data_IF_810256686411
#
_entry.id   IF_810256686411
#
_cell.length_a   1.000
_cell.length_b   1.000
_cell.length_c   1.000
_cell.angle_alpha   90.00
_cell.angle_beta   90.00
_cell.angle_gamma   90.00
#
_symmetry.space_group_name_H-M   'P 1'
#
loop_
_entity.id
_entity.type
_entity.pdbx_description
1 polymer ?
#
# COMPACT_ATOMS: atom_id res chain seq x y z
N UNK A 1 -21.27 -67.50 -52.16
CA UNK A 1 -20.11 -68.63 -52.48
C UNK A 1 -18.42 -67.75 -52.19
N UNK A 2 -18.09 -68.34 -51.33
CA UNK A 2 -16.63 -68.77 -51.42
C UNK A 2 -16.64 -67.39 -50.32
N UNK A 3 -15.43 -68.08 -48.98
CA UNK A 3 -14.70 -68.52 -48.14
C UNK A 3 -13.32 -67.91 -48.57
N UNK A 4 -12.62 -67.90 -47.79
CA UNK A 4 -11.57 -68.23 -46.53
C UNK A 4 -10.50 -67.93 -46.61
N UNK A 5 -10.04 -67.56 -45.62
CA UNK A 5 -8.60 -67.95 -44.32
C UNK A 5 -8.11 -67.15 -43.95
N UNK A 6 -7.95 -67.40 -42.58
CA UNK A 6 -7.12 -66.97 -41.16
C UNK A 6 -5.92 -66.87 -41.70
N UNK A 7 -5.26 -65.88 -41.17
CA UNK A 7 -3.49 -66.46 -40.43
C UNK A 7 -3.53 -65.38 -39.27
N UNK A 8 -2.97 -66.08 -37.87
CA UNK A 8 -2.72 -65.25 -36.89
C UNK A 8 -1.50 -65.41 -36.56
N UNK A 9 -0.98 -64.25 -36.61
CA UNK A 9 0.35 -64.12 -35.49
C UNK A 9 0.26 -62.80 -34.72
N UNK A 10 0.09 -62.79 -33.07
CA UNK A 10 1.25 -62.72 -31.97
C UNK A 10 2.60 -62.90 -31.89
N UNK A 11 3.39 -62.43 -31.25
CA UNK A 11 3.50 -60.97 -30.53
C UNK A 11 5.08 -60.12 -30.99
N UNK A 12 5.18 -58.73 -30.43
CA UNK A 12 6.63 -58.38 -29.67
C UNK A 12 5.80 -56.90 -28.84
N UNK A 13 6.56 -57.47 -27.85
CA UNK A 13 6.60 -55.94 -26.79
C UNK A 13 7.56 -55.18 -27.01
N UNK A 14 7.25 -53.81 -26.89
CA UNK A 14 7.93 -52.83 -27.07
C UNK A 14 7.73 -51.93 -25.79
N UNK A 15 8.08 -51.70 -24.77
CA UNK A 15 7.69 -51.01 -23.61
C UNK A 15 8.67 -49.44 -23.89
N UNK A 16 7.79 -48.19 -24.57
CA UNK A 16 8.80 -47.01 -24.40
C UNK A 16 8.25 -46.51 -23.51
N UNK A 17 8.60 -46.12 -22.18
CA UNK A 17 8.01 -45.30 -21.51
C UNK A 17 8.49 -43.78 -21.50
N UNK A 18 7.27 -43.30 -22.11
CA UNK A 18 7.90 -41.61 -22.55
C UNK A 18 7.70 -40.96 -21.39
N UNK A 19 9.02 -40.24 -20.82
CA UNK A 19 9.21 -39.48 -19.85
C UNK A 19 8.37 -38.54 -20.08
N UNK A 20 7.76 -38.30 -18.87
CA UNK A 20 6.85 -36.83 -19.03
C UNK A 20 8.01 -36.08 -18.58
N UNK A 21 8.44 -34.74 -19.16
CA UNK A 21 9.11 -33.95 -18.69
C UNK A 21 8.59 -32.73 -17.72
N UNK A 22 8.32 -33.00 -16.06
CA UNK A 22 8.36 -32.10 -15.43
C UNK A 22 9.12 -30.54 -15.84
N UNK A 23 8.30 -29.50 -16.35
CA UNK A 23 8.95 -28.47 -17.15
C UNK A 23 8.06 -27.52 -16.93
N UNK A 24 6.88 -27.79 -16.17
CA UNK A 24 5.43 -26.72 -15.84
C UNK A 24 5.43 -26.45 -14.37
N UNK A 25 6.26 -26.39 -13.75
CA UNK A 25 6.03 -25.94 -12.58
C UNK A 25 6.42 -24.22 -13.03
N UNK A 26 5.56 -23.49 -13.18
CA UNK A 26 5.15 -22.39 -13.49
C UNK A 26 4.83 -22.15 -11.81
N UNK A 27 6.29 -20.99 -11.14
CA UNK A 27 6.28 -20.94 -10.22
C UNK A 27 5.16 -19.77 -9.72
N UNK A 28 4.62 -19.51 -9.07
CA UNK A 28 3.26 -18.87 -8.89
C UNK A 28 3.89 -17.54 -8.49
N UNK A 29 3.48 -16.70 -9.02
CA UNK A 29 4.14 -15.20 -8.71
C UNK A 29 4.24 -14.90 -6.52
N UNK A 30 4.66 -14.33 -5.95
CA UNK A 30 4.55 -14.54 -4.88
C UNK A 30 3.43 -13.28 -4.82
N UNK A 31 2.13 -14.26 -3.72
CA UNK A 31 1.42 -12.82 -3.10
C UNK A 31 1.33 -12.08 -2.15
N UNK A 32 1.56 -10.48 -2.30
CA UNK A 32 1.64 -9.66 -0.88
C UNK A 32 0.24 -9.24 -0.48
N UNK A 33 0.26 -8.71 0.59
CA UNK A 33 -0.59 -8.02 1.05
C UNK A 33 -0.29 -6.60 0.74
N UNK A 34 -1.83 -5.83 0.35
CA UNK A 34 -2.05 -4.63 0.13
C UNK A 34 -1.41 -3.48 1.99
N UNK A 35 -0.39 -3.56 1.99
CA UNK A 35 0.17 -2.69 2.53
C UNK A 35 -0.66 -0.83 2.73
N UNK A 36 -0.93 -0.43 1.68
CA UNK A 36 -1.84 1.33 1.64
C UNK A 36 -3.24 1.07 1.17
N UNK A 37 -4.18 0.73 1.17
CA UNK A 37 -5.46 1.62 0.39
C UNK A 37 -6.08 2.09 1.11
N UNK A 38 -7.14 2.60 0.07
CA UNK A 38 -8.78 3.97 0.59
C UNK A 38 -9.90 3.49 -0.33
N UNK A 39 -10.42 1.79 1.13
CA UNK A 39 -11.44 0.96 0.14
C UNK A 39 -12.67 1.81 -0.24
N UNK A 40 -12.63 3.03 0.21
CA UNK A 40 -13.74 3.88 -0.17
C UNK A 40 -13.53 4.40 -1.73
N UNK A 41 -12.73 4.90 -1.98
CA UNK A 41 -12.19 5.33 -3.05
C UNK A 41 -12.31 4.15 -4.57
N UNK A 42 -12.50 4.95 -5.80
CA UNK A 42 -12.54 3.60 -6.95
C UNK A 42 -11.30 4.00 -8.00
N UNK A 43 -10.26 4.48 -7.53
CA UNK A 43 -9.29 4.47 -8.47
C UNK A 43 -9.77 5.12 -9.86
N UNK A 44 -10.89 5.86 -10.14
CA UNK A 44 -11.30 6.90 -11.12
C UNK A 44 -11.47 8.37 -10.80
N UNK A 45 -12.58 8.19 -10.12
CA UNK A 45 -13.41 9.59 -9.49
C UNK A 45 -13.29 9.54 -8.17
N UNK A 46 -12.85 10.46 -7.48
CA UNK A 46 -12.57 10.20 -5.72
C UNK A 46 -14.26 11.26 -5.27
N UNK A 47 -14.70 12.09 -6.45
CA UNK A 47 -16.01 12.48 -5.99
C UNK A 47 -17.15 11.74 -5.75
N UNK A 48 -16.97 10.81 -7.00
CA UNK A 48 -18.28 10.26 -6.90
C UNK A 48 -18.08 8.81 -5.71
N UNK A 49 -17.03 8.13 -5.14
CA UNK A 49 -16.59 7.79 -4.55
C UNK A 49 -16.97 8.10 -3.41
N UNK A 50 -16.86 9.64 -2.84
CA UNK A 50 -17.18 10.14 -1.81
C UNK A 50 -18.96 10.58 -1.63
N UNK A 51 -19.45 10.54 -3.08
CA UNK A 51 -20.65 11.05 -3.30
C UNK A 51 -21.51 9.40 -2.71
N UNK A 52 -21.05 8.46 -3.37
CA UNK A 52 -21.26 6.84 -3.06
C UNK A 52 -21.65 6.87 -1.47
N UNK A 53 -20.84 7.08 -0.64
CA UNK A 53 -20.82 6.79 0.98
C UNK A 53 -20.62 8.17 1.54
N UNK A 54 -21.72 9.45 1.03
CA UNK A 54 -22.15 10.25 1.76
C UNK A 54 -23.47 9.65 2.28
N UNK A 55 -23.62 9.66 4.07
CA UNK A 55 -24.35 9.43 4.81
C UNK A 55 -24.22 8.24 5.31
N UNK A 56 -24.11 7.13 4.77
CA UNK A 56 -23.85 5.34 4.93
C UNK A 56 -22.65 4.91 3.89
N UNK A 57 -21.97 3.88 4.54
CA UNK A 57 -21.13 3.02 3.76
C UNK A 57 -21.42 2.36 2.48
N UNK A 58 -21.18 2.14 1.21
CA UNK A 58 -21.25 1.39 0.42
C UNK A 58 -20.91 0.02 0.43
N UNK A 59 -21.80 -1.02 1.01
CA UNK A 59 -21.68 -2.57 1.43
C UNK A 59 -21.58 -2.83 0.27
N UNK A 60 -22.09 -3.05 -0.73
CA UNK A 60 -21.86 -3.65 -2.47
C UNK A 60 -20.06 -2.89 -2.66
N UNK A 61 -20.10 -2.43 -2.69
CA UNK A 61 -18.77 -1.44 -3.15
C UNK A 61 -17.90 -2.21 -1.95
N UNK A 62 -17.66 -2.10 -0.89
CA UNK A 62 -16.63 -2.70 -0.21
C UNK A 62 -16.70 -4.41 -0.89
N UNK A 63 -17.73 -5.16 -0.86
CA UNK A 63 -17.57 -6.44 -0.82
C UNK A 63 -17.27 -6.67 -2.64
N UNK A 64 -17.27 -5.81 -3.59
CA UNK A 64 -16.38 -5.56 -4.89
C UNK A 64 -15.29 -5.57 -4.73
N UNK A 65 -14.48 -4.67 -3.62
CA UNK A 65 -13.64 -4.35 -4.09
C UNK A 65 -12.53 -5.81 -2.82
N UNK A 66 -13.42 -6.22 -2.13
CA UNK A 66 -12.49 -7.22 -1.55
C UNK A 66 -13.07 -8.55 -2.14
N UNK A 67 -13.56 -8.93 -2.86
CA UNK A 67 -13.72 -9.88 -4.19
C UNK A 67 -12.38 -9.75 -5.22
N UNK A 68 -11.83 -8.17 -5.58
CA UNK A 68 -10.80 -7.98 -6.69
C UNK A 68 -9.73 -8.39 -5.26
N UNK A 69 -9.79 -8.29 -4.11
CA UNK A 69 -8.43 -8.86 -3.74
C UNK A 69 -8.81 -10.56 -3.15
N UNK A 70 -9.45 -10.73 -2.94
CA UNK A 70 -9.87 -12.31 -2.99
C UNK A 70 -9.11 -12.89 -4.54
N UNK A 71 -9.38 -12.90 -5.49
CA UNK A 71 -9.46 -12.92 -6.43
C UNK A 71 -7.67 -12.91 -7.26
N UNK A 72 -7.31 -12.40 -6.54
CA UNK A 72 -5.65 -12.73 -6.58
C UNK A 72 -5.00 -13.39 -5.45
N UNK A 73 -5.62 -13.81 -4.76
CA UNK A 73 -4.86 -14.46 -3.51
C UNK A 73 -4.45 -13.35 -1.98
N UNK A 74 -4.87 -11.71 -1.70
CA UNK A 74 -4.55 -11.13 -1.17
C UNK A 74 -5.37 -11.29 -0.26
N UNK A 75 -4.51 -11.72 1.06
CA UNK A 75 -5.06 -11.71 2.53
C UNK A 75 -5.45 -10.60 3.51
N UNK A 76 -4.34 -9.76 2.90
CA UNK A 76 -3.56 -8.76 3.96
C UNK A 76 -4.35 -7.24 3.06
N UNK A 77 -4.93 -6.62 4.07
CA UNK A 77 -5.14 -4.99 3.44
C UNK A 77 -4.99 -4.12 4.83
N UNK A 78 -4.12 -3.39 4.71
CA UNK A 78 -4.07 -2.01 5.54
C UNK A 78 -4.51 -0.81 5.31
N UNK A 79 -5.58 -0.09 5.98
CA UNK A 79 -6.50 0.72 5.45
C UNK A 79 -5.56 2.16 5.60
N UNK A 80 -6.16 3.11 4.98
CA UNK A 80 -5.28 4.48 5.09
C UNK A 80 -6.34 5.79 5.75
N UNK A 81 -7.69 5.19 5.98
CA UNK A 81 -8.53 6.07 6.53
C UNK A 81 -9.39 6.52 5.97
N UNK A 82 -10.78 7.02 5.98
CA UNK A 82 -12.15 7.53 5.71
C UNK A 82 -12.74 7.75 7.06
N UNK A 83 -13.69 9.28 6.56
CA UNK A 83 -14.14 9.84 6.99
C UNK A 83 -15.58 9.58 7.07
N UNK A 84 -15.88 8.84 6.64
CA UNK A 84 -17.58 8.21 5.68
C UNK A 84 -17.82 6.72 6.81
N UNK A 85 -16.81 6.03 7.30
CA UNK A 85 -17.25 5.06 8.27
C UNK A 85 -17.38 3.85 7.15
N UNK A 86 -16.12 3.62 6.25
CA UNK A 86 -16.44 2.59 5.00
C UNK A 86 -14.76 1.96 5.61
N UNK A 87 -14.10 2.50 6.16
CA UNK A 87 -13.32 1.90 6.94
C UNK A 87 -13.29 0.60 7.95
N UNK A 88 -14.34 1.25 9.09
CA UNK A 88 -14.95 0.13 10.09
C UNK A 88 -16.05 -0.84 9.09
N UNK A 89 -16.62 -0.35 8.11
CA UNK A 89 -17.07 -1.37 7.65
C UNK A 89 -16.98 -2.49 7.14
N UNK A 90 -16.03 -2.49 6.15
CA UNK A 90 -14.97 -2.95 6.00
C UNK A 90 -14.46 -4.00 6.75
N UNK A 91 -13.77 -3.16 7.58
CA UNK A 91 -13.20 -4.17 9.00
C UNK A 91 -14.41 -5.48 9.49
N UNK A 92 -15.28 -5.17 8.97
CA UNK A 92 -16.45 -6.31 9.33
C UNK A 92 -16.62 -7.33 8.48
N UNK A 93 -16.96 -6.90 7.31
CA UNK A 93 -16.84 -7.53 5.92
C UNK A 93 -15.38 -8.48 5.50
N UNK A 94 -14.75 -7.81 5.86
CA UNK A 94 -13.33 -8.42 5.62
C UNK A 94 -13.05 -9.75 5.77
N UNK A 95 -13.34 -10.05 6.90
CA UNK A 95 -13.38 -11.93 7.86
C UNK A 95 -14.19 -12.83 6.77
N UNK A 96 -15.22 -12.52 6.06
CA UNK A 96 -16.13 -13.14 4.96
C UNK A 96 -15.40 -12.84 3.81
N UNK A 97 -14.29 -12.86 3.04
CA UNK A 97 -13.16 -12.89 2.32
C UNK A 97 -11.66 -13.70 2.19
N UNK A 98 -11.70 -13.86 4.02
CA UNK A 98 -10.13 -14.77 4.49
C UNK A 98 -9.33 -13.75 4.66
N UNK A 99 -9.69 -12.16 4.55
CA UNK A 99 -9.11 -11.07 4.18
C UNK A 99 -9.14 -10.54 6.21
N UNK A 100 -7.69 -10.43 6.56
CA UNK A 100 -6.58 -10.14 7.87
C UNK A 100 -7.13 -8.22 7.41
N UNK A 101 -8.13 -7.52 7.69
CA UNK A 101 -7.68 -6.11 7.83
C UNK A 101 -7.25 -5.36 8.30
N UNK A 102 -6.49 -4.08 8.67
CA UNK A 102 -6.35 -3.12 9.62
C UNK A 102 -6.66 -1.77 8.96
N UNK A 103 -7.83 -1.39 10.22
CA UNK A 103 -8.41 -0.03 10.49
C UNK A 103 -8.00 0.97 10.89
N UNK A 104 -7.62 2.22 10.92
CA UNK A 104 -7.21 3.74 11.57
C UNK A 104 -8.57 4.41 11.81
N UNK A 105 -9.96 3.46 11.21
CA UNK A 105 -11.23 4.28 11.18
C UNK A 105 -11.05 5.57 10.18
N UNK A 106 -9.66 6.17 11.21
CA UNK A 106 -9.91 7.49 10.39
C UNK A 106 -8.53 7.83 9.66
N UNK A 107 -7.97 8.75 9.17
CA UNK A 107 -6.95 9.81 9.38
C UNK A 107 -7.06 10.92 10.16
N UNK A 108 -5.73 11.14 10.67
CA UNK A 108 -6.20 12.05 11.52
C UNK A 108 -4.68 13.93 10.74
N UNK A 109 -5.32 14.85 10.74
CA UNK A 109 -5.00 16.02 10.08
C UNK A 109 -4.58 17.30 10.61
N UNK A 110 -3.75 18.46 10.54
CA UNK A 110 -4.05 19.85 11.45
C UNK A 110 -5.23 20.31 10.35
N UNK A 111 -6.01 21.00 11.29
CA UNK A 111 -7.51 21.91 10.57
C UNK A 111 -6.50 22.87 9.57
N UNK A 112 -7.03 22.97 8.10
CA UNK A 112 -6.77 23.87 7.05
C UNK A 112 -5.27 23.18 6.17
N UNK A 113 -4.69 21.87 6.59
CA UNK A 113 -3.75 21.56 5.43
C UNK A 113 -4.77 19.87 5.10
N UNK A 114 -3.81 19.30 4.71
CA UNK A 114 -4.20 18.05 3.79
C UNK A 114 -4.75 17.16 4.30
N UNK A 115 -5.88 15.68 4.03
CA UNK A 115 -6.39 14.45 5.01
C UNK A 115 -8.26 15.09 5.13
N UNK A 116 -8.29 16.64 4.64
CA UNK A 116 -10.51 15.83 4.83
C UNK A 116 -10.88 14.78 4.39
N UNK A 117 -10.63 14.36 3.26
CA UNK A 117 -11.37 13.28 2.43
C UNK A 117 -11.18 12.04 3.34
N UNK A 118 -9.73 11.69 4.00
CA UNK A 118 -9.56 10.68 4.30
C UNK A 118 -9.86 10.74 5.97
N UNK A 119 -9.71 11.99 7.12
CA UNK A 119 -9.74 11.99 8.19
C UNK A 119 -10.67 13.03 9.03
N UNK A 120 -10.19 13.37 10.07
CA UNK A 120 -10.88 14.38 10.57
C UNK A 120 -9.65 15.54 10.93
N UNK A 121 -9.88 16.61 11.27
CA UNK A 121 -8.90 17.68 11.88
C UNK A 121 -9.09 17.67 13.19
N UNK A 122 -7.84 18.37 13.92
CA UNK A 122 -7.33 18.82 15.12
C UNK A 122 -7.03 19.91 14.77
N UNK A 123 -6.99 21.11 15.83
CA UNK A 123 -5.96 22.69 16.17
C UNK A 123 -5.05 22.32 17.53
N UNK A 124 -5.95 21.72 17.99
CA UNK A 124 -4.71 21.59 19.47
C UNK A 124 -4.31 19.77 19.65
N UNK A 125 -3.63 20.12 20.25
CA UNK A 125 -2.73 18.38 20.89
C UNK A 125 -4.02 17.91 22.05
N UNK A 126 -4.42 18.93 22.46
CA UNK A 126 -5.74 18.30 23.39
C UNK A 126 -7.06 17.84 22.66
N UNK A 127 -6.90 17.94 20.94
CA UNK A 127 -8.22 17.75 20.48
C UNK A 127 -7.90 16.39 19.46
N UNK A 128 -6.42 16.58 19.39
CA UNK A 128 -5.39 15.41 18.42
C UNK A 128 -5.72 14.08 19.44
N UNK A 129 -5.61 14.40 20.70
CA UNK A 129 -5.65 13.00 21.69
C UNK A 129 -7.06 12.78 21.75
N UNK A 130 -7.67 13.43 21.90
CA UNK A 130 -9.87 13.01 22.00
C UNK A 130 -9.86 12.49 20.57
N UNK A 131 -8.91 12.58 19.49
CA UNK A 131 -9.05 11.66 18.21
C UNK A 131 -8.36 10.18 17.99
N UNK A 132 -7.45 10.80 18.83
CA UNK A 132 -6.52 8.91 19.06
C UNK A 132 -7.66 8.03 20.28
N UNK A 133 -8.00 8.82 21.09
CA UNK A 133 -9.02 8.29 21.97
C UNK A 133 -10.08 7.58 21.78
N UNK A 134 -10.18 8.16 20.45
CA UNK A 134 -12.10 7.65 19.82
C UNK A 134 -11.75 6.55 19.05
N UNK A 135 -10.65 6.99 18.05
CA UNK A 135 -9.71 5.42 17.09
C UNK A 135 -9.68 4.44 17.98
N UNK A 136 -9.61 4.57 19.68
CA UNK A 136 -9.12 3.44 20.42
C UNK A 136 -11.03 2.63 20.93
N UNK A 137 -11.71 3.77 21.13
CA UNK A 137 -13.20 3.44 21.24
C UNK A 137 -14.08 2.69 20.22
N UNK A 138 -13.90 2.97 18.99
CA UNK A 138 -13.96 2.53 17.76
C UNK A 138 -13.61 1.40 17.22
N UNK A 139 -12.46 0.86 18.35
CA UNK A 139 -11.92 -0.10 17.66
C UNK A 139 -10.87 -0.29 16.38
N UNK A 140 -9.98 0.79 16.26
CA UNK A 140 -8.94 0.78 15.41
C UNK A 140 -8.22 0.18 15.67
N UNK A 141 -6.81 -0.16 14.93
CA UNK A 141 -5.85 -0.93 14.69
C UNK A 141 -4.47 0.03 14.96
N UNK A 142 -4.23 1.18 14.56
CA UNK A 142 -3.35 1.92 15.01
C UNK A 142 -3.56 3.62 14.51
N UNK A 143 -3.06 4.31 14.31
CA UNK A 143 -3.30 5.73 14.05
C UNK A 143 -2.14 6.25 12.56
N UNK A 144 -3.27 6.75 12.17
CA UNK A 144 -3.37 7.49 10.67
C UNK A 144 -3.01 8.81 10.92
N UNK A 145 -1.41 9.43 10.97
CA UNK A 145 -1.23 10.98 10.46
C UNK A 145 -0.83 11.65 8.96
N UNK A 146 -1.49 12.71 8.71
CA UNK A 146 -0.67 13.52 7.76
C UNK A 146 0.09 14.31 7.93
N UNK A 147 1.49 14.42 8.00
CA UNK A 147 2.31 15.51 8.71
C UNK A 147 2.84 16.43 7.31
N UNK A 148 2.15 16.09 5.85
CA UNK A 148 2.53 17.03 5.02
C UNK A 148 1.45 17.09 3.81
N UNK A 149 1.33 18.03 2.69
CA UNK A 149 0.56 18.04 1.46
C UNK A 149 0.79 16.92 1.07
N UNK A 150 0.48 16.92 -0.27
CA UNK A 150 0.64 15.75 -1.33
C UNK A 150 1.17 16.53 -2.57
N UNK A 151 1.70 15.35 -3.64
CA UNK A 151 2.54 15.88 -4.70
C UNK A 151 1.50 17.16 -5.18
N UNK A 152 2.13 18.41 -6.26
CA UNK A 152 0.96 18.69 -6.67
C UNK A 152 1.05 18.17 -8.27
N UNK A 153 1.64 17.72 -8.66
CA UNK A 153 1.94 16.73 -10.07
C UNK A 153 1.95 17.98 -11.19
N UNK A 154 2.66 19.55 -10.50
CA UNK A 154 2.87 20.87 -11.60
C UNK A 154 4.64 20.79 -12.21
N UNK A 155 5.34 20.53 -11.50
CA UNK A 155 6.35 20.64 -11.00
C UNK A 155 6.91 19.23 -9.99
N UNK A 156 8.30 18.81 -10.50
CA UNK A 156 9.49 18.29 -10.18
C UNK A 156 9.81 18.74 -8.53
N UNK A 157 9.21 18.18 -7.64
CA UNK A 157 9.47 18.72 -6.18
C UNK A 157 8.48 19.46 -5.70
N UNK A 158 7.48 19.47 -6.11
CA UNK A 158 5.79 20.07 -6.03
C UNK A 158 5.19 19.72 -4.85
N UNK A 159 4.88 20.26 -3.60
CA UNK A 159 4.19 19.77 -2.48
C UNK A 159 2.96 20.71 -2.27
N UNK A 160 1.77 20.24 -2.06
CA UNK A 160 0.89 21.03 -1.64
C UNK A 160 0.93 21.61 -0.03
N UNK A 161 0.52 22.64 0.40
CA UNK A 161 0.41 22.95 2.02
C UNK A 161 2.19 23.03 2.32
N UNK A 162 1.45 22.87 4.20
CA UNK A 162 3.24 23.30 4.59
C UNK A 162 3.02 21.70 5.74
N UNK A 163 4.92 21.61 5.50
CA UNK A 163 5.28 20.46 6.66
C UNK A 163 4.51 20.86 8.31
N UNK A 164 4.09 19.86 9.05
CA UNK A 164 3.79 19.96 10.33
C UNK A 164 5.77 20.37 10.61
N UNK A 165 5.48 20.91 11.79
CA UNK A 165 6.32 21.25 12.80
C UNK A 165 7.16 20.10 13.62
N UNK A 166 8.58 19.81 13.49
CA UNK A 166 8.88 18.54 13.79
C UNK A 166 8.26 18.22 15.25
N UNK A 167 8.29 19.28 16.38
CA UNK A 167 8.18 19.19 17.75
C UNK A 167 6.40 18.50 17.75
N UNK A 168 5.55 19.27 17.05
CA UNK A 168 4.07 18.31 16.77
C UNK A 168 4.56 17.08 16.46
N UNK A 169 5.11 16.71 15.29
CA UNK A 169 5.09 15.40 14.77
C UNK A 169 5.49 14.28 16.03
N UNK A 170 6.67 14.96 16.89
CA UNK A 170 7.08 14.41 18.37
C UNK A 170 6.04 14.01 19.07
N UNK A 171 5.09 14.74 19.17
CA UNK A 171 4.30 14.93 20.12
C UNK A 171 3.07 14.04 19.73
N UNK A 172 2.38 14.19 18.52
CA UNK A 172 1.87 13.45 17.91
C UNK A 172 2.06 11.73 18.10
N UNK A 173 3.06 11.63 17.71
CA UNK A 173 3.93 10.03 17.73
C UNK A 173 3.90 10.06 19.03
N UNK A 174 4.12 10.51 19.95
CA UNK A 174 4.26 10.20 21.52
C UNK A 174 2.94 9.73 22.29
N UNK A 175 1.23 10.98 21.91
CA UNK A 175 0.75 10.34 22.58
C UNK A 175 0.07 8.90 21.49
N UNK A 176 0.12 8.96 20.52
CA UNK A 176 -0.18 7.60 19.78
C UNK A 176 0.21 6.69 20.58
N UNK A 177 1.40 6.37 20.24
CA UNK A 177 2.46 5.38 21.78
C UNK A 177 2.17 5.22 22.72
N UNK A 178 1.30 6.48 23.22
CA UNK A 178 1.36 5.96 25.12
C UNK A 178 -0.09 5.44 24.98
N UNK A 179 -1.40 5.69 24.14
CA UNK A 179 -2.22 4.94 23.73
C UNK A 179 -2.39 3.53 23.69
N UNK A 180 -0.81 3.03 23.41
CA UNK A 180 -0.65 1.98 22.76
C UNK A 180 -1.03 1.12 21.23
N UNK A 181 -0.43 2.39 20.42
CA UNK A 181 -0.65 2.09 19.05
C UNK A 181 0.52 2.49 18.11
N UNK A 182 0.64 2.00 17.09
CA UNK A 182 1.22 1.95 16.06
C UNK A 182 0.97 3.38 15.03
N UNK A 183 2.32 4.29 14.60
CA UNK A 183 1.56 5.30 13.73
C UNK A 183 2.20 5.00 12.32
N UNK A 184 1.64 5.27 11.48
CA UNK A 184 1.35 5.08 10.26
C UNK A 184 1.30 6.85 9.43
N UNK A 185 2.10 7.26 8.77
CA UNK A 185 2.45 8.47 8.03
C UNK A 185 2.68 9.18 6.99
N UNK A 186 1.62 9.33 6.70
CA UNK A 186 1.69 10.45 5.15
C UNK A 186 2.88 11.15 5.40
N UNK A 187 3.99 11.53 4.53
CA UNK A 187 4.81 12.52 4.61
C UNK A 187 5.68 12.47 2.93
N UNK A 188 5.63 13.38 2.98
CA UNK A 188 6.97 13.81 1.84
C UNK A 188 7.39 14.77 1.54
N UNK A 189 8.90 14.76 0.85
CA UNK A 189 9.57 15.68 1.34
C UNK A 189 11.27 15.06 2.13
N UNK A 190 12.07 15.14 1.89
CA UNK A 190 13.31 14.85 2.54
C UNK A 190 13.13 15.17 3.90
N UNK A 191 13.01 16.60 4.25
CA UNK A 191 13.00 16.76 5.77
C UNK A 191 12.31 16.23 6.63
N UNK A 192 10.74 16.33 5.97
CA UNK A 192 9.54 16.00 6.80
C UNK A 192 10.12 14.27 6.94
N UNK A 193 10.30 13.78 5.84
CA UNK A 193 10.76 12.23 6.50
C UNK A 193 11.57 11.96 7.39
N UNK A 194 12.75 12.58 7.82
CA UNK A 194 13.98 12.84 8.85
C UNK A 194 12.82 13.39 10.19
N UNK A 195 12.41 14.05 10.03
CA UNK A 195 11.05 14.54 11.17
C UNK A 195 10.60 13.73 11.60
N UNK A 196 9.80 12.85 10.75
CA UNK A 196 8.57 11.82 10.80
C UNK A 196 9.45 10.56 11.83
N UNK A 197 10.58 9.86 10.84
CA UNK A 197 11.21 9.29 11.52
C UNK A 197 12.11 9.82 12.59
N UNK A 198 12.43 10.35 12.86
CA UNK A 198 13.39 10.72 14.05
C UNK A 198 12.14 11.02 15.31
N UNK A 199 10.95 11.42 15.10
CA UNK A 199 9.79 11.39 15.95
C UNK A 199 9.27 10.00 16.66
N UNK A 200 9.67 9.00 15.62
CA UNK A 200 9.19 7.85 16.03
C UNK A 200 7.99 7.18 15.41
N UNK A 201 7.69 7.74 13.88
CA UNK A 201 6.71 6.59 13.07
C UNK A 201 7.40 5.69 12.92
N UNK A 202 6.20 4.59 12.85
CA UNK A 202 6.37 3.30 12.44
C UNK A 202 6.38 2.67 11.40
N UNK A 203 5.36 3.94 10.20
CA UNK A 203 5.74 3.70 9.02
C UNK A 203 5.46 5.06 8.12
N UNK A 204 6.61 5.26 7.13
CA UNK A 204 6.54 6.44 6.24
C UNK A 204 6.01 5.65 4.73
N UNK A 205 4.79 6.79 4.61
CA UNK A 205 3.77 6.49 3.11
C UNK A 205 4.05 7.43 2.08
N UNK A 206 4.58 7.26 1.08
CA UNK A 206 4.94 7.71 -0.07
C UNK A 206 6.22 8.18 -0.43
N UNK A 207 6.95 9.34 0.54
CA UNK A 207 7.95 9.58 1.35
C UNK A 207 8.50 9.81 -0.10
N UNK A 208 7.99 11.01 -1.19
CA UNK A 208 8.25 11.57 -2.29
C UNK A 208 9.21 12.61 -2.05
N UNK A 209 10.06 12.70 -3.16
CA UNK A 209 11.17 13.50 -3.09
C UNK A 209 12.09 13.55 -1.94
N UNK A 210 12.48 12.52 -1.80
CA UNK A 210 13.56 11.98 -0.71
C UNK A 210 14.79 12.05 -1.21
N UNK A 211 15.94 12.60 -0.46
CA UNK A 211 17.56 12.69 -0.58
C UNK A 211 18.12 11.49 0.01
N UNK A 212 19.09 11.50 -0.37
CA UNK A 212 20.14 10.17 0.26
C UNK A 212 20.73 10.74 2.14
N UNK A 213 20.21 11.46 2.35
CA UNK A 213 20.07 11.96 4.00
C UNK A 213 18.99 11.11 4.90
N UNK A 214 17.73 12.08 3.86
CA UNK A 214 16.87 11.02 4.49
C UNK A 214 16.50 9.57 4.12
N UNK A 215 17.16 9.04 3.46
CA UNK A 215 17.10 7.49 3.03
C UNK A 215 17.71 6.66 3.68
N UNK A 216 18.98 7.36 4.45
CA UNK A 216 19.71 7.02 5.47
C UNK A 216 19.11 7.09 6.98
N UNK A 217 18.62 7.84 6.96
CA UNK A 217 18.23 7.88 8.27
C UNK A 217 16.54 6.56 8.79
N UNK A 218 16.04 6.62 6.91
CA UNK A 218 15.21 6.00 7.17
C UNK A 218 15.66 4.12 7.36
N UNK A 219 16.84 3.72 6.77
CA UNK A 219 17.65 2.79 6.84
C UNK A 219 18.14 2.92 8.18
N UNK A 220 18.44 3.51 8.80
CA UNK A 220 18.61 3.06 10.46
C UNK A 220 17.60 3.21 11.61
N UNK A 221 16.31 3.54 10.95
CA UNK A 221 15.49 3.51 11.99
C UNK A 221 14.75 1.91 12.05
N UNK A 222 13.91 1.81 12.97
CA UNK A 222 13.07 0.61 12.69
C UNK A 222 11.71 0.88 11.49
N UNK A 223 11.21 2.17 11.18
CA UNK A 223 10.37 2.17 10.46
C UNK A 223 10.15 1.37 8.76
N UNK A 224 9.01 1.44 8.54
CA UNK A 224 9.22 0.67 7.25
C UNK A 224 8.71 1.69 6.35
N UNK A 225 8.93 1.51 5.17
CA UNK A 225 9.03 2.35 4.06
C UNK A 225 7.52 1.47 2.65
N UNK A 226 6.70 2.53 3.14
CA UNK A 226 5.68 2.29 1.91
C UNK A 226 5.76 3.02 0.69
N UNK A 227 6.40 2.74 -0.09
CA UNK A 227 6.20 4.40 -1.29
C UNK A 227 5.23 4.65 -2.51
N UNK A 228 4.20 3.19 -2.22
CA UNK A 228 3.06 3.56 -2.94
C UNK A 228 3.68 4.39 -4.86
N UNK A 229 4.37 3.58 -5.01
CA UNK A 229 5.37 3.92 -6.21
C UNK A 229 4.69 4.53 -7.67
N UNK A 230 3.35 3.45 -7.20
CA UNK A 230 2.48 3.11 -8.67
C UNK A 230 1.31 4.47 -9.09
N UNK A 231 1.28 5.30 -7.96
CA UNK A 231 0.42 6.41 -8.16
C UNK A 231 1.10 7.25 -8.68
N UNK A 232 2.39 7.37 -9.34
CA UNK A 232 2.73 8.43 -10.32
C UNK A 232 3.14 7.06 -11.54
N UNK A 233 3.78 6.03 -11.31
CA UNK A 233 3.98 4.76 -12.29
C UNK A 233 2.79 5.09 -13.27
N UNK A 234 1.60 4.87 -12.79
CA UNK A 234 0.53 4.40 -13.89
C UNK A 234 0.56 5.77 -14.22
N UNK A 235 0.60 6.84 -13.76
CA UNK A 235 0.17 8.51 -14.54
C UNK A 235 1.06 9.09 -16.17
N UNK A 236 1.98 7.93 -16.31
CA UNK A 236 2.80 8.18 -17.57
C UNK A 236 2.28 7.61 -18.55
N UNK A 237 2.02 8.97 -19.48
CA UNK A 237 0.97 8.56 -20.48
C UNK A 237 -0.48 8.80 -20.54
N UNK A 238 -0.76 9.13 -19.26
CA UNK A 238 -2.19 9.40 -19.04
C UNK A 238 -3.64 10.23 -19.76
N UNK A 239 -1.90 10.96 -19.89
CA UNK A 239 -2.75 12.85 -20.80
C UNK A 239 -3.53 13.54 -19.75
N UNK A 240 -3.50 13.41 -18.52
CA UNK A 240 -4.00 14.35 -17.23
C UNK A 240 -3.07 15.02 -17.19
N UNK A 241 -2.34 14.70 -16.96
CA UNK A 241 -1.26 15.50 -16.36
C UNK A 241 0.35 15.89 -17.52
N UNK A 242 0.75 16.80 -17.24
CA UNK A 242 1.99 16.98 -18.34
C UNK A 242 3.29 15.81 -18.15
N UNK A 243 3.38 14.77 -19.26
CA UNK A 243 4.01 13.40 -18.87
C UNK A 243 5.26 13.96 -18.81
N UNK A 244 5.66 14.87 -19.20
CA UNK A 244 7.56 14.91 -18.89
C UNK A 244 7.81 15.59 -17.55
N UNK A 245 6.54 16.30 -16.33
CA UNK A 245 6.59 16.07 -15.03
C UNK A 245 6.60 14.90 -14.75
N UNK A 246 5.58 14.54 -14.66
CA UNK A 246 5.41 12.90 -14.31
C UNK A 246 6.56 12.00 -14.41
N UNK A 247 7.20 12.05 -16.08
CA UNK A 247 8.58 11.25 -15.91
C UNK A 247 9.73 11.46 -15.02
N UNK A 248 10.03 13.43 -14.70
CA UNK A 248 10.62 13.70 -14.38
C UNK A 248 10.56 13.16 -12.39
N UNK A 249 10.05 13.39 -12.24
CA UNK A 249 8.90 13.15 -10.38
C UNK A 249 9.34 11.07 -10.54
N UNK A 250 8.78 10.55 -11.88
CA UNK A 250 8.97 8.93 -11.78
C UNK A 250 11.07 8.50 -11.43
N UNK A 251 11.60 9.52 -12.33
CA UNK A 251 13.13 9.08 -11.84
C UNK A 251 13.94 9.21 -10.73
N UNK A 252 13.11 10.54 -10.32
CA UNK A 252 13.68 10.49 -8.97
C UNK A 252 13.38 9.78 -7.68
N UNK A 253 12.09 9.25 -8.00
CA UNK A 253 11.94 7.51 -7.07
C UNK A 253 12.14 5.99 -7.60
N UNK A 254 12.55 6.29 -9.07
CA UNK A 254 13.25 4.90 -9.16
C UNK A 254 15.06 5.67 -8.50
N UNK A 255 15.64 6.38 -8.73
CA UNK A 255 17.11 7.03 -8.38
C UNK A 255 16.61 6.70 -6.24
N UNK A 256 15.64 6.90 -6.06
CA UNK A 256 15.93 6.95 -4.23
C UNK A 256 15.51 5.53 -3.81
N UNK A 257 14.61 4.93 -4.46
CA UNK A 257 14.05 3.49 -4.39
C UNK A 257 15.80 2.47 -4.27
N UNK A 258 16.45 2.93 -5.65
CA UNK A 258 17.70 2.16 -5.82
C UNK A 258 18.49 2.65 -4.56
N UNK A 259 18.80 3.87 -4.21
CA UNK A 259 19.51 4.07 -3.14
C UNK A 259 19.12 3.58 -1.92
N UNK A 260 18.02 3.77 -1.47
CA UNK A 260 17.02 3.18 -0.05
C UNK A 260 17.62 1.69 0.02
N UNK A 261 17.79 1.18 -1.51
CA UNK A 261 17.42 -0.59 -1.19
C UNK A 261 19.27 -0.41 -1.06
N UNK A 262 20.06 -0.22 -1.46
CA UNK A 262 21.16 -0.17 -0.92
C UNK A 262 21.60 0.28 0.56
N UNK A 263 21.38 1.14 1.14
CA UNK A 263 20.79 1.57 2.11
C UNK A 263 21.03 0.35 3.64
N UNK A 264 19.75 -0.26 2.79
CA UNK A 264 18.99 -1.36 3.43
C UNK A 264 17.90 -0.71 4.15
N UNK A 265 16.93 -0.20 3.41
CA UNK A 265 15.70 0.88 3.85
C UNK A 265 14.71 -0.35 3.71
N UNK A 266 13.85 -0.46 5.01
CA UNK A 266 12.68 -1.86 5.08
C UNK A 266 11.69 -1.33 4.00
N UNK A 267 11.42 -2.25 3.06
CA UNK A 267 10.21 -1.60 2.36
C UNK A 267 9.34 -2.63 2.49
N UNK A 268 7.82 -2.65 2.08
CA UNK A 268 7.01 -3.29 2.16
C UNK A 268 6.02 -2.90 0.69
N UNK A 269 5.21 -3.53 0.67
CA UNK A 269 4.33 -3.06 -0.81
C UNK A 269 3.20 -2.35 -0.13
N UNK A 270 2.66 -1.37 -0.77
CA UNK A 270 1.30 -0.66 -0.70
C UNK A 270 1.16 0.18 -1.97
N UNK A 271 -0.50 0.16 -2.53
CA UNK A 271 -0.89 0.74 -3.94
C UNK A 271 -1.16 2.09 -3.66
N UNK A 272 -1.46 2.47 -2.21
CA UNK A 272 -2.63 3.65 -2.27
C UNK A 272 -3.97 3.26 -3.39
N UNK A 273 -4.64 2.19 -3.64
CA UNK A 273 -5.34 1.64 -4.18
C UNK A 273 -6.94 2.22 -3.69
N UNK A 274 -7.10 2.95 -4.92
CA UNK A 274 -8.26 3.53 -4.63
C UNK A 274 -7.96 5.28 -5.37
N UNK A 275 -6.49 5.20 -5.33
CA UNK A 275 -5.85 6.70 -6.05
C UNK A 275 -6.36 6.71 -7.33
N UNK A 276 -6.17 7.67 -8.04
CA UNK A 276 -6.73 7.50 -9.46
C UNK A 276 -5.08 6.92 -10.57
N UNK A 277 -5.74 6.27 -11.23
CA UNK A 277 -5.34 5.01 -11.85
C UNK A 277 -4.49 3.76 -10.65
N UNK A 278 -5.27 3.61 -9.95
CA UNK A 278 -4.74 2.68 -8.82
C UNK A 278 -5.94 1.81 -8.11
N UNK A 279 -6.31 0.61 -8.94
CA UNK A 279 -7.38 -0.11 -8.95
C UNK A 279 -6.85 -1.41 -7.63
N UNK A 280 -7.96 -1.18 -6.85
CA UNK A 280 -8.06 -2.43 -5.85
C UNK A 280 -7.52 -3.68 -6.57
N UNK A 281 -6.63 -4.53 -5.81
CA UNK A 281 -5.93 -5.60 -6.06
C UNK A 281 -4.60 -5.55 -7.40
N UNK A 282 -5.31 -5.31 -8.15
CA UNK A 282 -4.13 -4.32 -9.12
C UNK A 282 -3.31 -3.76 -9.07
N UNK A 283 -3.58 -3.12 -7.99
CA UNK A 283 -2.23 -1.56 -7.57
C UNK A 283 -1.21 -2.47 -7.18
N UNK A 284 -1.63 -3.29 -5.92
CA UNK A 284 -0.02 -3.86 -5.29
C UNK A 284 0.22 -5.21 -6.71
N UNK A 285 -0.49 -5.90 -7.39
CA UNK A 285 0.53 -6.07 -8.40
C UNK A 285 1.45 -5.42 -9.42
N UNK A 286 0.89 -4.31 -9.62
CA UNK A 286 1.56 -3.44 -10.46
C UNK A 286 2.29 -2.48 -9.44
N UNK A 287 2.10 -2.54 -8.48
CA UNK A 287 3.38 -2.32 -7.49
C UNK A 287 5.14 -2.99 -7.39
N UNK A 288 4.54 -4.18 -6.97
CA UNK A 288 5.32 -5.29 -7.19
C UNK A 288 6.31 -5.54 -8.42
N UNK A 289 5.26 -5.26 -9.83
CA UNK A 289 6.20 -5.66 -11.21
C UNK A 289 6.99 -3.94 -11.22
N UNK A 290 6.68 -3.16 -10.50
CA UNK A 290 7.42 -2.09 -10.58
C UNK A 290 8.90 -2.54 -9.73
N UNK A 291 8.54 -2.92 -8.61
CA UNK A 291 10.02 -3.12 -7.88
C UNK A 291 10.64 -4.31 -8.64
N UNK A 292 10.07 -5.14 -8.76
CA UNK A 292 11.31 -6.31 -9.88
C UNK A 292 11.51 -5.22 -11.51
N UNK A 293 10.82 -4.54 -11.92
CA UNK A 293 11.58 -3.71 -13.01
C UNK A 293 12.53 -2.93 -12.51
N UNK A 294 12.67 -2.19 -11.39
CA UNK A 294 13.89 -1.10 -10.40
C UNK A 294 14.98 -2.64 -9.90
N UNK A 295 14.37 -3.81 -9.79
CA UNK A 295 15.44 -4.49 -9.08
C UNK A 295 15.52 -5.99 -9.68
N UNK A 296 16.09 -6.23 -10.71
CA UNK A 296 15.61 -7.43 -11.63
C UNK A 296 16.89 -8.05 -11.36
N UNK A 297 17.62 -8.04 -11.02
CA UNK A 297 18.96 -8.80 -10.43
C UNK A 297 19.00 -9.04 -8.95
N UNK A 298 17.77 -8.73 -8.20
CA UNK A 298 17.87 -8.89 -6.53
C UNK A 298 17.21 -10.26 -6.19
N UNK A 299 17.69 -11.01 -5.95
CA UNK A 299 17.76 -12.33 -4.97
C UNK A 299 16.69 -12.18 -3.96
N UNK A 300 16.85 -11.56 -3.25
CA UNK A 300 16.62 -11.01 -2.01
C UNK A 300 15.40 -10.14 -1.88
N UNK A 301 14.93 -9.44 -2.65
CA UNK A 301 13.90 -8.69 -2.63
C UNK A 301 12.37 -9.16 -2.54
N UNK A 302 11.87 -10.52 -2.87
CA UNK A 302 10.64 -10.80 -1.93
C UNK A 302 10.84 -11.33 -1.04
N UNK A 303 11.92 -11.81 -0.13
CA UNK A 303 11.94 -12.31 1.14
C UNK A 303 11.57 -10.69 2.26
N UNK A 304 12.69 -9.68 1.55
CA UNK A 304 12.70 -8.25 2.19
C UNK A 304 11.58 -7.55 2.17
N UNK A 305 10.64 -7.63 1.32
CA UNK A 305 9.65 -7.31 0.85
C UNK A 305 8.46 -7.80 2.27
N UNK A 306 8.31 -9.19 2.03
CA UNK A 306 7.78 -9.50 2.81
C UNK A 306 8.32 -9.80 4.54
N UNK A 307 9.10 -9.60 4.52
CA UNK A 307 9.68 -9.04 6.20
C UNK A 307 9.38 -7.75 6.51
N UNK A 308 9.29 -6.86 5.41
CA UNK A 308 8.52 -5.67 5.70
C UNK A 308 6.60 -5.84 6.07
N UNK A 309 5.94 -6.52 5.22
CA UNK A 309 5.11 -6.62 4.87
C UNK A 309 4.56 -7.45 6.70
N UNK A 310 5.55 -8.28 6.96
CA UNK A 310 4.82 -8.94 8.10
C UNK A 310 5.39 -8.12 9.55
N UNK A 311 5.80 -6.98 9.19
CA UNK A 311 6.10 -6.27 10.30
C UNK A 311 4.62 -5.07 10.52
N UNK A 312 4.09 -4.81 9.28
CA UNK A 312 3.11 -4.08 9.61
C UNK A 312 2.08 -4.71 9.99
N UNK A 313 1.85 -6.59 8.86
CA UNK A 313 0.89 -7.41 9.74
C UNK A 313 1.03 -8.00 11.58
N UNK A 314 2.41 -7.17 12.06
CA UNK A 314 1.62 -7.39 13.45
C UNK A 314 1.25 -6.10 14.40
N UNK A 315 0.82 -5.18 13.70
CA UNK A 315 0.12 -3.96 14.27
C UNK A 315 -0.71 -4.45 14.92
N UNK A 316 -1.62 -5.83 14.92
CA UNK A 316 -2.89 -5.93 15.69
C UNK A 316 -2.33 -5.59 17.15
N UNK A 317 -3.61 -4.85 17.43
CA UNK A 317 -3.97 -4.20 18.94
C UNK A 317 -4.35 -5.80 19.64
N UNK A 318 -3.66 -6.46 20.47
CA UNK A 318 -4.13 -7.29 21.41
C UNK A 318 -5.45 -7.29 21.96
#
# INVERSE_FOLDING_TARGET
>A
MNNDHLQEDRPETGTAAEGKTDSDAQTAEPSFGECHAHVFMNGTDYRLAVSRNEGHPDIGWIRHVFGEYKKRGITFVREGGDHYGVSLAAKKIAPEFGITYLSPVFGIFREGDYGRVVGNSFRTMKEYTELVRRVKREGGDFIKIMTTGIMDFKTVGGLTGTALPREEIREMVHIAHEEGFCVMSHTNGAQAVIDAVEAGVDSVEHGNFQNKESLACLAESSAVYVPTVVTVRNLIGDGRFNDAVIRGIWEGIQENLQVGRRLGVRYALGSDAGAYRVLHGQGVEDEFRTFRETFPDDPDLVRDLKAGEQKIRGWISG
#
